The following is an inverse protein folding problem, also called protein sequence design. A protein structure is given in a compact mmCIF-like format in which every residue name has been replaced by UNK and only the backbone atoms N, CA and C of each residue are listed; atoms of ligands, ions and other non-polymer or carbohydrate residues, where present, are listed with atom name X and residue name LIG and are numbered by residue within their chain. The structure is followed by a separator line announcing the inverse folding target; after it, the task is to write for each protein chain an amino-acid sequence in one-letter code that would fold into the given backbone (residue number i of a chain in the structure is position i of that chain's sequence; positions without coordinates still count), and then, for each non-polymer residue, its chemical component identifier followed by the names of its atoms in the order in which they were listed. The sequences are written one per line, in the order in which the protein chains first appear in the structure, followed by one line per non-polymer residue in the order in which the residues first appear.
data_IF_139038637304
#
_entry.id   IF_139038637304
#
_cell.length_a   1.000
_cell.length_b   1.000
_cell.length_c   1.000
_cell.angle_alpha   90.00
_cell.angle_beta   90.00
_cell.angle_gamma   90.00
#
_symmetry.space_group_name_H-M   'P 1'
#
loop_
_entity.id
_entity.type
_entity.pdbx_description
1 polymer ?
#
# COMPACT_ATOMS: atom_id res chain seq x y z
N UNK A 1 4.40 22.13 -13.07
CA UNK A 1 3.53 22.51 -13.93
C UNK A 1 3.87 23.09 -14.92
N UNK A 2 5.28 24.19 -14.88
CA UNK A 2 5.42 24.57 -16.28
C UNK A 2 5.84 23.97 -17.54
N UNK A 3 6.54 22.73 -16.70
CA UNK A 3 7.47 22.08 -17.89
C UNK A 3 6.57 20.86 -18.18
N UNK A 4 5.57 20.42 -17.63
CA UNK A 4 4.46 19.78 -17.79
C UNK A 4 3.65 20.43 -19.17
N UNK A 5 3.38 21.51 -19.15
CA UNK A 5 2.55 22.38 -19.73
C UNK A 5 3.43 22.58 -21.49
N UNK A 6 4.40 23.05 -21.08
CA UNK A 6 5.35 23.15 -22.44
C UNK A 6 6.02 21.99 -23.16
N UNK A 7 5.92 20.70 -22.61
CA UNK A 7 5.74 19.29 -23.12
C UNK A 7 4.45 18.31 -24.10
N UNK A 8 3.17 19.57 -23.58
CA UNK A 8 2.04 19.16 -24.22
C UNK A 8 1.30 19.71 -25.51
N UNK A 9 0.80 19.15 -26.31
CA UNK A 9 0.33 19.52 -27.63
C UNK A 9 -0.51 21.06 -27.74
N UNK A 10 -0.83 22.20 -28.25
CA UNK A 10 -1.67 23.17 -28.28
C UNK A 10 -2.72 23.25 -28.19
N UNK A 11 -2.82 22.05 -28.92
CA UNK A 11 -4.71 21.18 -28.84
C UNK A 11 -4.94 21.05 -27.16
N UNK A 12 -3.99 20.20 -26.62
CA UNK A 12 -4.26 19.53 -25.62
C UNK A 12 -4.31 21.33 -24.03
N UNK A 13 -3.48 21.58 -24.25
CA UNK A 13 -3.20 22.70 -23.67
C UNK A 13 -4.40 23.86 -23.44
N UNK A 14 -5.45 23.94 -24.28
CA UNK A 14 -6.37 25.01 -24.71
C UNK A 14 -7.74 24.54 -24.50
N UNK A 15 -7.69 23.12 -23.53
CA UNK A 15 -8.44 22.14 -22.68
C UNK A 15 -8.56 22.40 -21.18
N UNK A 16 -7.32 22.69 -20.62
CA UNK A 16 -6.87 22.90 -19.23
C UNK A 16 -7.21 24.89 -19.40
N UNK A 17 -8.16 24.32 -17.75
CA UNK A 17 -9.05 25.80 -17.54
C UNK A 17 -8.76 25.88 -16.54
N UNK A 18 -8.40 25.24 -15.85
CA UNK A 18 -7.29 25.57 -14.40
C UNK A 18 -6.33 24.51 -13.83
N UNK A 19 -5.76 25.11 -12.72
CA UNK A 19 -4.61 24.37 -12.06
C UNK A 19 -4.58 24.68 -9.92
N UNK A 20 -4.76 23.46 -10.14
CA UNK A 20 -4.99 23.26 -8.28
C UNK A 20 -3.60 22.27 -8.17
N UNK A 21 -2.87 23.13 -6.98
CA UNK A 21 -2.03 22.75 -6.44
C UNK A 21 -1.91 21.91 -5.43
N UNK A 22 -1.80 20.23 -5.58
CA UNK A 22 -2.17 19.58 -4.56
C UNK A 22 -0.77 18.57 -3.89
N UNK A 23 -0.88 18.72 -2.66
CA UNK A 23 0.27 18.55 -1.63
C UNK A 23 1.09 19.53 -1.28
N UNK A 24 0.47 20.60 -0.99
CA UNK A 24 1.11 21.57 -0.89
C UNK A 24 2.37 21.70 0.36
N UNK A 25 3.04 22.20 0.85
CA UNK A 25 4.11 21.52 2.12
C UNK A 25 4.28 23.37 1.94
N UNK A 26 4.17 24.46 2.68
CA UNK A 26 5.29 25.69 2.99
C UNK A 26 4.05 26.41 3.82
N UNK A 27 4.32 27.64 4.15
CA UNK A 27 3.76 28.60 4.17
C UNK A 27 2.29 29.11 3.11
N UNK A 28 1.58 28.81 3.34
CA UNK A 28 0.28 29.61 2.23
C UNK A 28 0.49 31.07 1.88
N UNK A 29 0.83 31.79 3.10
CA UNK A 29 0.99 33.46 2.49
C UNK A 29 2.21 33.16 1.90
N UNK A 30 2.86 32.71 2.35
CA UNK A 30 4.44 33.01 1.81
C UNK A 30 4.38 32.23 -0.23
N UNK A 31 3.62 32.06 -0.38
CA UNK A 31 3.46 31.42 -1.69
C UNK A 31 2.22 32.48 -2.76
N UNK A 32 2.08 33.24 -1.73
CA UNK A 32 1.30 34.11 -2.87
C UNK A 32 1.79 35.02 -3.94
N UNK A 33 3.04 34.96 -4.11
CA UNK A 33 4.05 35.51 -5.42
C UNK A 33 4.06 34.33 -6.19
N UNK A 34 4.46 32.90 -5.48
CA UNK A 34 4.50 31.80 -6.82
C UNK A 34 3.57 31.78 -7.45
N UNK A 35 1.75 31.74 -6.73
CA UNK A 35 0.43 31.84 -7.22
C UNK A 35 0.60 32.53 -8.35
N UNK A 36 0.66 33.85 -8.29
CA UNK A 36 0.61 34.71 -9.08
C UNK A 36 1.60 34.55 -10.27
N UNK A 37 2.70 34.53 -10.23
CA UNK A 37 4.05 33.81 -10.96
C UNK A 37 3.39 32.58 -11.67
N UNK A 38 2.93 31.87 -11.79
CA UNK A 38 2.22 30.57 -12.32
C UNK A 38 1.34 31.31 -12.95
N UNK A 39 0.33 31.74 -12.73
CA UNK A 39 -0.82 32.58 -12.85
C UNK A 39 -0.61 33.18 -14.63
N UNK A 40 0.25 34.10 -13.90
CA UNK A 40 0.90 35.14 -15.21
C UNK A 40 2.19 34.35 -16.66
N UNK A 41 2.87 33.02 -15.93
CA UNK A 41 3.37 32.49 -16.74
C UNK A 41 2.73 31.78 -18.01
N UNK A 42 1.66 30.94 -17.47
CA UNK A 42 0.74 30.23 -18.27
C UNK A 42 -0.41 30.19 -18.84
N UNK A 43 -1.00 31.58 -18.47
CA UNK A 43 -2.04 31.92 -18.80
C UNK A 43 -3.24 31.34 -18.62
N UNK A 44 -3.05 30.60 -17.24
CA UNK A 44 -4.31 29.67 -16.82
C UNK A 44 -4.50 30.05 -15.07
N UNK A 45 -5.25 30.15 -14.57
CA UNK A 45 -5.76 30.52 -13.16
C UNK A 45 -5.60 29.04 -12.21
N UNK A 46 -4.74 29.40 -11.15
CA UNK A 46 -4.54 28.94 -10.20
C UNK A 46 -6.30 28.96 -9.42
N UNK A 47 -7.35 27.90 -9.49
CA UNK A 47 -8.26 27.83 -9.05
C UNK A 47 -8.45 26.87 -7.53
N UNK A 48 -7.15 26.77 -6.99
CA UNK A 48 -7.04 26.07 -5.86
C UNK A 48 -5.42 25.69 -5.33
N UNK A 49 -5.00 25.78 -4.01
CA UNK A 49 -3.96 25.29 -3.39
C UNK A 49 -4.47 24.21 -1.98
N UNK A 50 -4.48 22.79 -2.05
CA UNK A 50 -4.95 22.43 -1.37
C UNK A 50 -3.54 21.69 -0.13
N UNK A 51 -3.40 22.15 0.95
CA UNK A 51 -2.25 22.12 1.77
C UNK A 51 -2.38 20.50 2.07
N UNK A 52 -0.85 20.06 2.77
CA UNK A 52 -0.49 18.83 2.96
C UNK A 52 -1.63 18.77 4.20
N UNK A 53 -2.49 17.77 4.25
CA UNK A 53 -3.12 17.33 4.99
C UNK A 53 -2.79 16.11 5.76
N UNK A 54 -2.67 16.05 7.53
CA UNK A 54 -2.33 14.95 7.92
C UNK A 54 -2.81 13.82 8.10
N UNK A 55 -4.45 14.17 7.81
CA UNK A 55 -5.33 13.23 8.17
C UNK A 55 -5.84 12.46 6.94
N UNK A 56 -5.87 11.32 6.99
CA UNK A 56 -6.76 9.98 6.54
C UNK A 56 -7.38 9.98 5.16
N UNK A 57 -6.70 10.67 4.55
CA UNK A 57 -7.38 10.11 3.11
C UNK A 57 -6.30 8.66 2.67
N UNK A 58 -6.86 7.97 2.30
CA UNK A 58 -6.36 6.15 1.66
C UNK A 58 -4.84 6.79 0.43
N UNK A 59 -3.89 6.47 1.28
CA UNK A 59 -2.79 6.52 0.11
C UNK A 59 -2.99 5.93 -0.96
N UNK A 60 -2.96 6.83 -2.13
CA UNK A 60 -3.35 6.59 -3.79
C UNK A 60 -1.81 5.68 -3.60
N UNK A 61 -0.84 5.71 -3.38
CA UNK A 61 0.28 4.69 -4.04
C UNK A 61 0.92 3.83 -2.64
N UNK A 62 1.47 2.87 -2.60
CA UNK A 62 1.90 2.17 -1.49
C UNK A 62 3.43 2.81 -1.35
N UNK A 63 3.57 3.58 -1.63
CA UNK A 63 4.84 4.08 -1.10
C UNK A 63 5.31 4.94 -0.25
N UNK A 64 3.43 5.56 0.04
CA UNK A 64 3.07 6.28 1.44
C UNK A 64 3.60 5.15 2.57
N UNK A 65 3.34 4.04 2.75
CA UNK A 65 3.19 3.04 3.80
C UNK A 65 4.51 3.07 4.66
N UNK A 66 5.60 3.74 3.93
CA UNK A 66 6.81 3.66 4.16
C UNK A 66 7.22 4.76 5.70
N UNK A 67 6.56 5.64 5.78
CA UNK A 67 6.96 6.71 6.49
C UNK A 67 5.49 6.87 7.68
N UNK A 68 4.63 5.93 7.58
CA UNK A 68 3.30 6.23 9.21
C UNK A 68 4.53 5.35 10.07
N UNK A 69 5.35 6.05 11.14
CA UNK A 69 5.19 5.44 12.32
C UNK A 69 3.87 5.61 13.24
N UNK A 70 3.62 4.50 14.21
CA UNK A 70 2.63 4.47 15.14
C UNK A 70 3.02 5.97 16.09
N UNK A 71 2.14 6.76 16.57
CA UNK A 71 2.06 7.97 17.05
C UNK A 71 1.93 7.42 18.52
N UNK A 72 1.38 6.11 18.63
CA UNK A 72 0.77 5.90 19.87
C UNK A 72 1.85 5.25 20.94
N UNK A 73 1.37 5.89 22.17
CA UNK A 73 2.58 5.72 23.46
C UNK A 73 2.33 4.17 23.75
N UNK A 74 1.31 3.13 24.36
CA UNK A 74 1.58 2.14 24.54
C UNK A 74 0.28 1.18 24.02
N UNK A 75 0.23 0.58 23.01
CA UNK A 75 -0.58 0.00 22.21
C UNK A 75 -0.59 -1.28 23.31
N UNK A 76 -1.95 -2.09 23.06
CA UNK A 76 -2.64 -2.54 23.55
C UNK A 76 -2.17 -4.43 22.72
N UNK A 77 -2.65 -4.12 21.74
CA UNK A 77 -2.77 -4.83 19.93
C UNK A 77 -1.16 -5.03 19.25
N UNK A 78 -0.39 -5.67 19.49
CA UNK A 78 0.14 -5.80 18.29
C UNK A 78 0.00 -6.80 17.27
N UNK A 79 -0.41 -6.01 15.85
CA UNK A 79 -1.00 -6.77 15.06
C UNK A 79 0.06 -6.20 13.41
N UNK A 80 0.73 -7.70 13.14
CA UNK A 80 1.69 -7.74 12.00
C UNK A 80 1.33 -7.81 10.86
N UNK A 81 1.35 -6.83 9.90
CA UNK A 81 0.71 -7.43 8.57
C UNK A 81 2.15 -8.08 6.97
N UNK A 82 1.36 -9.30 6.36
CA UNK A 82 2.77 -9.23 5.58
C UNK A 82 2.86 -8.52 4.32
N UNK A 83 3.82 -7.88 4.45
CA UNK A 83 3.81 -6.82 2.92
C UNK A 83 4.16 -7.94 1.53
N UNK A 84 2.92 -8.50 0.87
CA UNK A 84 3.01 -8.67 -0.11
C UNK A 84 3.44 -7.61 -1.35
N UNK A 85 4.28 -8.42 -2.33
CA UNK A 85 4.35 -7.23 -3.55
C UNK A 85 3.17 -7.25 -4.48
N UNK A 86 1.88 -7.72 -4.61
CA UNK A 86 0.89 -7.47 -5.38
C UNK A 86 -0.23 -7.49 -4.10
N UNK A 87 0.00 -6.46 -3.01
CA UNK A 87 -1.16 -6.85 -2.11
C UNK A 87 -2.52 -6.06 -2.69
N UNK A 88 -3.42 -6.90 -2.14
CA UNK A 88 -4.30 -5.90 -2.89
C UNK A 88 -5.66 -4.70 -1.50
N UNK A 89 -6.03 -4.23 -1.93
CA UNK A 89 -6.57 -3.15 -1.21
C UNK A 89 -5.98 -2.62 0.50
N UNK A 90 -4.96 -2.14 -0.02
CA UNK A 90 -3.99 -1.80 1.71
C UNK A 90 -4.73 -0.97 2.55
N UNK A 91 -5.61 -0.13 1.88
CA UNK A 91 -6.72 0.64 2.40
C UNK A 91 -7.80 0.27 3.35
N UNK A 92 -7.65 -1.43 2.84
CA UNK A 92 -8.44 -1.83 3.95
C UNK A 92 -8.05 -1.54 5.96
N UNK A 93 -6.70 -1.35 5.66
CA UNK A 93 -6.25 -1.31 7.00
C UNK A 93 -6.03 -0.06 7.57
N UNK A 94 -6.45 0.85 7.27
CA UNK A 94 -6.41 2.15 7.88
C UNK A 94 -7.33 1.99 8.75
N UNK A 95 -8.52 1.38 8.80
CA UNK A 95 -9.48 1.75 10.05
C UNK A 95 -8.51 0.96 11.41
N UNK A 96 -7.65 0.33 10.93
CA UNK A 96 -6.66 -0.66 12.26
C UNK A 96 -5.92 0.41 12.46
N UNK A 97 -5.42 0.99 11.41
CA UNK A 97 -3.93 2.27 11.76
C UNK A 97 -4.50 3.58 12.67
N UNK A 98 -5.40 3.61 12.37
CA UNK A 98 -6.42 4.63 12.93
C UNK A 98 -7.23 4.75 14.82
N UNK A 99 -7.00 3.36 15.20
CA UNK A 99 -7.06 2.94 16.45
C UNK A 99 -6.07 2.88 17.35
N UNK A 100 -5.85 3.72 18.65
CA UNK A 100 -5.24 3.92 19.60
C UNK A 100 -4.36 2.56 20.34
N UNK A 101 -5.48 1.97 20.63
CA UNK A 101 -5.19 0.84 21.16
C UNK A 101 -4.11 -0.27 20.08
N UNK A 102 -4.34 -0.03 18.96
CA UNK A 102 -3.62 -0.83 17.74
C UNK A 102 -2.37 -0.39 17.53
N UNK A 103 -1.10 -1.33 17.05
CA UNK A 103 0.34 -0.95 16.55
C UNK A 103 0.16 -1.97 15.21
N UNK A 104 0.23 -0.87 14.21
CA UNK A 104 0.53 -2.04 12.93
C UNK A 104 1.72 -2.40 12.85
N UNK A 105 2.51 -3.07 12.67
CA UNK A 105 3.80 -3.53 11.45
C UNK A 105 3.59 -4.28 10.44
N UNK A 106 4.32 -3.41 9.24
CA UNK A 106 4.10 -3.94 7.85
C UNK A 106 5.41 -4.99 7.79
N UNK A 107 5.15 -6.54 7.96
CA UNK A 107 6.51 -7.50 7.78
C UNK A 107 6.94 -7.33 6.41
N UNK A 108 8.07 -6.91 6.21
CA UNK A 108 8.75 -6.81 4.52
C UNK A 108 9.77 -8.34 4.43
N UNK A 109 10.16 -8.97 5.42
CA UNK A 109 11.45 -9.70 5.54
C UNK A 109 11.21 -11.37 6.83
N UNK A 110 11.73 -12.16 6.67
CA UNK A 110 11.71 -13.10 7.77
C UNK A 110 11.96 -12.81 8.96
N UNK A 111 11.60 -12.82 9.70
CA UNK A 111 11.49 -12.44 10.90
C UNK A 111 10.31 -13.53 12.41
N UNK A 112 10.77 -13.08 13.31
CA UNK A 112 10.31 -14.38 14.31
C UNK A 112 8.86 -13.17 14.35
N UNK A 113 8.16 -13.44 14.40
CA UNK A 113 6.33 -13.18 14.53
C UNK A 113 5.54 -13.57 16.10
N UNK A 114 6.23 -14.08 17.26
CA UNK A 114 5.74 -14.61 18.29
C UNK A 114 5.52 -13.12 18.96
N UNK A 115 5.73 -11.88 18.93
CA UNK A 115 5.59 -11.35 19.25
C UNK A 115 4.25 -10.41 18.82
N UNK A 116 3.63 -11.15 17.85
CA UNK A 116 2.59 -10.22 17.92
C UNK A 116 0.98 -10.83 18.37
N UNK A 117 -0.24 -10.19 18.72
CA UNK A 117 -0.96 -10.90 18.99
C UNK A 117 -2.12 -11.25 17.52
N UNK A 118 -1.58 -10.80 16.54
CA UNK A 118 -2.46 -11.12 15.17
C UNK A 118 -1.37 -10.91 14.32
N UNK A 119 -1.05 -11.50 13.42
CA UNK A 119 -0.82 -11.87 12.05
C UNK A 119 -1.61 -11.88 10.76
N UNK A 120 -1.33 -10.65 10.39
CA UNK A 120 -2.72 -11.00 9.06
C UNK A 120 -1.62 -11.22 7.74
N UNK A 121 -2.30 -12.31 6.91
CA UNK A 121 -1.85 -12.25 5.61
C UNK A 121 -3.31 -12.20 4.44
N UNK A 122 -2.70 -10.27 3.82
CA UNK A 122 -3.66 -9.75 3.28
C UNK A 122 -4.21 -10.36 2.03
N UNK A 123 -5.14 -9.41 1.04
CA UNK A 123 -5.43 -10.19 0.06
C UNK A 123 -4.08 -9.93 -1.09
N UNK A 124 -4.27 -10.51 -2.28
CA UNK A 124 -3.09 -10.54 -3.18
C UNK A 124 -4.02 -10.42 -4.49
N UNK A 125 -3.24 -9.21 -5.53
CA UNK A 125 -3.58 -9.62 -6.83
C UNK A 125 -3.00 -10.55 -8.17
N UNK A 126 -1.91 -11.51 -7.27
CA UNK A 126 -1.42 -12.25 -8.04
C UNK A 126 -0.69 -13.74 -6.87
N UNK A 127 -1.84 -14.09 -6.48
CA UNK A 127 -1.90 -14.98 -5.31
C UNK A 127 -0.94 -16.53 -5.44
N UNK A 128 -0.55 -16.36 -6.67
CA UNK A 128 0.62 -17.92 -6.81
C UNK A 128 2.17 -17.33 -6.64
N UNK A 129 1.84 -16.08 -7.22
CA UNK A 129 2.96 -15.23 -7.42
C UNK A 129 3.99 -14.48 -5.59
N UNK A 130 2.84 -14.39 -5.06
CA UNK A 130 2.86 -13.96 -3.83
C UNK A 130 3.05 -14.85 -2.94
N UNK A 131 2.62 -16.16 -2.83
CA UNK A 131 2.79 -17.51 -2.29
C UNK A 131 4.18 -17.75 -2.77
N UNK A 132 4.91 -17.78 -4.08
CA UNK A 132 6.43 -18.05 -4.28
C UNK A 132 7.01 -17.22 -3.77
N UNK A 133 6.54 -15.95 -3.65
CA UNK A 133 7.36 -14.54 -3.00
C UNK A 133 7.40 -15.10 -1.28
N UNK A 134 6.63 -15.35 -0.74
CA UNK A 134 7.04 -15.84 0.77
C UNK A 134 7.23 -17.35 0.96
N UNK A 135 7.77 -18.37 -0.09
CA UNK A 135 8.35 -19.32 0.84
C UNK A 135 9.79 -18.78 0.19
N UNK A 136 9.77 -18.32 -0.83
CA UNK A 136 11.54 -17.75 -1.43
C UNK A 136 12.41 -17.00 -0.24
N UNK A 137 11.33 -16.00 0.47
CA UNK A 137 11.48 -15.19 2.03
C UNK A 137 11.70 -15.90 3.20
N UNK A 138 11.37 -16.72 3.40
CA UNK A 138 11.43 -17.62 4.27
C UNK A 138 10.18 -17.29 4.97
N UNK A 139 8.99 -16.46 4.60
CA UNK A 139 7.72 -15.92 5.65
C UNK A 139 6.86 -16.80 5.84
N UNK A 140 6.77 -17.91 4.70
CA UNK A 140 6.16 -19.34 4.94
C UNK A 140 6.37 -20.01 6.02
N UNK A 141 7.76 -20.47 6.27
CA UNK A 141 7.99 -20.65 7.25
C UNK A 141 7.80 -19.92 8.64
N UNK A 142 8.27 -18.66 8.48
CA UNK A 142 7.86 -17.84 9.89
C UNK A 142 6.32 -17.78 10.23
N UNK A 143 5.17 -17.40 9.41
CA UNK A 143 3.96 -18.19 9.24
C UNK A 143 3.99 -19.45 10.15
N UNK A 144 4.16 -20.60 9.39
CA UNK A 144 4.17 -21.26 10.12
C UNK A 144 4.13 -21.97 11.33
N UNK A 145 5.54 -21.17 11.69
CA UNK A 145 6.33 -21.82 13.34
C UNK A 145 5.40 -20.73 14.11
N UNK A 146 4.81 -19.66 13.54
CA UNK A 146 3.89 -18.78 14.36
C UNK A 146 2.71 -19.33 14.87
N UNK A 147 1.84 -20.34 13.32
CA UNK A 147 0.83 -21.31 14.14
C UNK A 147 1.01 -22.10 14.76
N UNK A 148 2.22 -22.91 14.79
CA UNK A 148 2.58 -24.18 15.47
C UNK A 148 2.41 -23.41 16.86
N UNK A 149 2.96 -22.03 17.57
CA UNK A 149 3.03 -21.71 18.68
C UNK A 149 1.28 -20.93 19.01
N UNK A 150 0.60 -21.45 18.39
CA UNK A 150 -0.88 -20.93 18.52
C UNK A 150 -1.46 -19.54 18.37
N UNK A 151 -0.48 -18.90 17.44
CA UNK A 151 -0.69 -17.81 16.86
C UNK A 151 -1.90 -17.29 16.58
N UNK A 152 -2.61 -16.04 16.48
CA UNK A 152 -3.88 -16.19 15.82
C UNK A 152 -3.21 -15.07 14.29
N UNK A 153 -3.59 -15.99 13.26
CA UNK A 153 -3.23 -15.53 11.35
C UNK A 153 -4.93 -15.48 11.27
N UNK A 154 -5.22 -14.24 10.47
CA UNK A 154 -6.06 -13.90 9.51
C UNK A 154 -5.60 -13.84 8.05
N UNK A 155 -6.01 -14.41 7.47
CA UNK A 155 -5.94 -14.77 6.06
C UNK A 155 -6.99 -14.17 5.17
N UNK A 156 -7.23 -12.95 4.42
CA UNK A 156 -8.23 -12.26 3.94
C UNK A 156 -7.97 -12.57 2.17
N UNK A 157 -8.86 -12.76 1.59
CA UNK A 157 -9.04 -13.28 0.21
C UNK A 157 -8.01 -13.97 -0.56
N UNK A 158 -6.94 -13.55 -1.46
CA UNK A 158 -5.74 -14.43 -1.94
C UNK A 158 -4.58 -15.09 -0.56
N UNK A 159 -4.57 -14.40 0.68
CA UNK A 159 -4.26 -14.30 1.92
C UNK A 159 -4.91 -15.50 2.51
N UNK A 160 -6.39 -15.65 2.49
CA UNK A 160 -7.05 -16.99 3.25
C UNK A 160 -6.45 -18.15 2.45
N UNK A 161 -6.45 -17.74 0.75
CA UNK A 161 -6.53 -19.11 0.11
C UNK A 161 -4.83 -19.41 -0.17
N UNK A 162 -3.77 -18.76 0.39
CA UNK A 162 -2.02 -18.87 0.55
C UNK A 162 -2.34 -19.48 1.96
N UNK A 163 -3.07 -19.51 2.73
CA UNK A 163 -3.15 -20.77 4.06
C UNK A 163 -3.20 -21.58 3.54
N UNK A 164 -4.28 -22.34 2.62
CA UNK A 164 -4.46 -23.81 2.29
C UNK A 164 -3.30 -24.66 1.87
N UNK A 165 -3.32 -25.83 1.50
CA UNK A 165 -2.61 -26.83 1.51
C UNK A 165 -1.67 -26.81 -0.10
N UNK A 166 -3.01 -26.34 -0.73
CA UNK A 166 -2.41 -25.76 -2.62
C UNK A 166 -3.07 -25.05 -2.42
N UNK A 167 -2.42 -24.20 -3.57
CA UNK A 167 -2.86 -23.04 -5.04
C UNK A 167 -2.94 -23.96 -6.02
N UNK A 168 -4.21 -23.87 -6.96
CA UNK A 168 -4.15 -24.56 -8.12
C UNK A 168 -4.67 -23.16 -9.34
N UNK A 169 -4.26 -23.17 -10.29
CA UNK A 169 -4.97 -22.48 -11.24
C UNK A 169 -4.60 -22.56 -12.64
N UNK A 170 -5.14 -23.96 -12.85
CA UNK A 170 -5.43 -25.23 -14.04
C UNK A 170 -5.48 -24.10 -15.60
N UNK A 171 -6.00 -23.36 -15.31
CA UNK A 171 -6.31 -22.22 -16.86
C UNK A 171 -5.14 -21.20 -16.82
N UNK A 172 -4.45 -20.93 -15.70
CA UNK A 172 -3.64 -19.65 -16.14
C UNK A 172 -4.53 -18.24 -15.98
N UNK A 173 -5.21 -18.10 -15.12
CA UNK A 173 -6.10 -17.11 -14.74
C UNK A 173 -5.61 -15.78 -14.44
N UNK A 174 -4.59 -16.44 -13.14
CA UNK A 174 -3.47 -15.06 -12.65
C UNK A 174 -2.80 -14.20 -13.99
N UNK A 175 -2.61 -15.21 -14.81
CA UNK A 175 -1.86 -13.93 -15.66
C UNK A 175 -0.28 -14.18 -15.93
N UNK A 176 0.41 -15.77 -15.51
CA UNK A 176 1.17 -15.44 -15.79
C UNK A 176 1.71 -16.86 -16.57
N UNK A 177 1.80 -16.78 -17.67
CA UNK A 177 2.54 -17.87 -18.09
C UNK A 177 3.74 -18.54 -18.08
N UNK A 178 4.56 -18.17 -17.17
CA UNK A 178 5.99 -17.56 -17.27
C UNK A 178 6.37 -18.89 -15.97
N UNK A 179 4.60 -19.08 -14.49
CA UNK A 179 4.90 -20.07 -13.97
C UNK A 179 4.57 -21.73 -14.76
N UNK A 180 5.23 -22.58 -15.10
CA UNK A 180 5.11 -23.54 -15.31
C UNK A 180 4.55 -24.99 -14.42
N UNK A 181 4.00 -24.47 -13.23
CA UNK A 181 3.24 -25.15 -12.39
C UNK A 181 2.04 -24.54 -12.07
N UNK A 182 0.60 -25.53 -12.62
CA UNK A 182 -0.08 -25.69 -12.45
C UNK A 182 -0.91 -25.41 -10.88
N UNK A 183 0.13 -25.83 -10.15
CA UNK A 183 -0.19 -26.49 -8.68
C UNK A 183 0.88 -25.76 -7.38
N UNK A 184 0.77 -25.22 -6.51
CA UNK A 184 2.31 -25.38 -5.88
C UNK A 184 1.39 -25.44 -4.58
N UNK A 185 2.48 -25.96 -3.37
CA UNK A 185 2.01 -25.73 -2.12
C UNK A 185 1.50 -24.15 -1.31
N UNK A 186 0.75 -24.43 -0.47
CA UNK A 186 0.70 -23.43 0.66
C UNK A 186 0.70 -23.54 1.31
N UNK A 187 0.40 -22.78 2.47
CA UNK A 187 1.08 -22.36 3.62
C UNK A 187 0.97 -23.75 4.82
N UNK A 188 -0.36 -23.80 4.55
CA UNK A 188 -0.88 -25.38 4.53
C UNK A 188 -1.22 -25.18 6.42
#
# INVERSE_FOLDING_TARGET
IIGTLELMKPEEKKLIKGIIINRFRGDLSLFKEGKNWIENKTQIPVIGIIPWLNDSFPPEDSLDLLEKKSLFKNPEIKVGIIKLPSISNFSDFDPLENEESILIEWIKESQNLIEYDFVILPGSKQTIKDQIFLEESGLSDDIREYSNNKGNIIGICGGLQMLGTTLEDPYFKEGSKNYSEQKINGIG
#
